data_IF_006416713630
#
_entry.id   IF_006416713630
#
_cell.length_a   1.000
_cell.length_b   1.000
_cell.length_c   1.000
_cell.angle_alpha   90.00
_cell.angle_beta   90.00
_cell.angle_gamma   90.00
#
_symmetry.space_group_name_H-M   'P 1'
#
loop_
_entity.id
_entity.type
_entity.pdbx_description
1 polymer ?
#
# COMPACT_ATOMS: atom_id res chain seq x y z
N UNK A 1 23.20 -33.43 6.49
CA UNK A 1 23.68 -32.42 4.91
C UNK A 1 24.34 -31.01 6.25
N UNK A 2 25.00 -31.01 6.15
CA UNK A 2 26.36 -29.70 6.78
C UNK A 2 25.29 -28.44 6.68
N UNK A 3 25.00 -28.03 7.26
CA UNK A 3 24.13 -26.68 7.65
C UNK A 3 25.52 -25.78 7.12
N UNK A 4 25.86 -24.88 5.92
CA UNK A 4 26.68 -23.88 5.80
C UNK A 4 26.54 -22.91 6.61
N UNK A 5 26.96 -22.62 7.47
CA UNK A 5 26.76 -21.89 8.88
C UNK A 5 27.37 -20.39 8.05
N UNK A 6 26.64 -19.90 7.11
CA UNK A 6 26.87 -18.75 6.52
C UNK A 6 27.27 -17.30 7.55
N UNK A 7 28.75 -17.04 7.55
CA UNK A 7 29.27 -15.75 8.01
C UNK A 7 28.54 -15.07 7.74
N UNK A 8 28.55 -13.63 9.02
CA UNK A 8 27.69 -12.95 9.19
C UNK A 8 28.76 -12.01 8.06
N UNK A 9 28.29 -10.99 7.68
CA UNK A 9 28.53 -10.38 6.20
C UNK A 9 30.36 -9.45 6.74
N UNK A 10 29.48 -9.26 8.23
CA UNK A 10 31.02 -7.98 8.93
C UNK A 10 30.88 -8.76 10.33
N UNK A 11 31.39 -10.75 10.24
CA UNK A 11 32.15 -10.74 11.29
C UNK A 11 33.09 -10.13 12.21
N UNK A 12 34.10 -9.85 11.82
CA UNK A 12 35.40 -9.63 12.12
C UNK A 12 34.92 -8.13 13.06
N UNK A 13 33.77 -7.15 12.65
CA UNK A 13 33.71 -6.37 13.82
C UNK A 13 32.80 -6.91 14.81
N UNK A 14 32.86 -8.14 15.33
CA UNK A 14 32.25 -8.28 16.42
C UNK A 14 32.78 -8.23 17.98
N UNK A 15 33.87 -8.26 18.04
CA UNK A 15 35.15 -7.99 19.16
C UNK A 15 34.86 -6.76 19.54
N UNK A 16 34.50 -5.38 18.63
CA UNK A 16 34.86 -4.08 18.76
C UNK A 16 33.67 -3.61 19.89
N UNK A 17 34.28 -2.90 20.85
CA UNK A 17 33.10 -1.87 21.85
C UNK A 17 32.01 -1.68 21.26
N UNK A 18 30.87 -1.77 21.91
CA UNK A 18 29.61 -1.35 21.59
C UNK A 18 29.43 -0.41 22.92
N UNK A 19 29.46 1.02 22.70
CA UNK A 19 28.50 1.26 24.10
C UNK A 19 27.61 1.58 24.03
N UNK A 20 26.70 1.67 25.83
CA UNK A 20 25.73 1.62 25.97
C UNK A 20 25.24 2.99 25.69
N UNK A 21 23.63 3.36 25.63
CA UNK A 21 22.37 4.57 25.28
C UNK A 21 22.98 5.05 27.03
N UNK A 22 23.88 6.55 26.81
CA UNK A 22 24.28 7.03 28.08
C UNK A 22 22.94 7.74 28.18
N UNK A 23 22.06 7.77 28.95
CA UNK A 23 20.74 8.34 28.75
C UNK A 23 21.28 9.95 29.85
N UNK A 24 22.42 10.01 30.46
CA UNK A 24 22.77 11.18 31.46
C UNK A 24 23.63 11.71 30.09
N UNK A 25 23.12 12.62 30.14
CA UNK A 25 23.36 13.55 28.78
C UNK A 25 24.13 14.84 29.80
N UNK A 26 25.62 15.17 29.64
CA UNK A 26 25.94 16.75 30.10
C UNK A 26 24.91 17.48 30.18
N UNK A 27 25.18 18.46 31.25
CA UNK A 27 24.74 19.55 31.78
C UNK A 27 24.35 20.62 30.75
N UNK A 28 24.78 21.23 30.26
CA UNK A 28 25.34 21.65 29.01
C UNK A 28 24.52 21.53 27.81
N UNK A 29 24.56 20.44 27.28
CA UNK A 29 23.71 19.62 26.30
C UNK A 29 22.01 19.79 27.20
N UNK A 30 21.74 19.59 28.25
CA UNK A 30 20.11 19.68 28.89
C UNK A 30 19.80 21.40 28.85
N UNK A 31 20.15 22.43 29.27
CA UNK A 31 20.23 23.22 29.20
C UNK A 31 19.64 24.08 27.69
N UNK A 32 20.60 23.26 26.71
CA UNK A 32 20.23 24.19 25.18
C UNK A 32 19.09 23.58 25.06
N UNK A 33 18.73 22.31 25.24
CA UNK A 33 17.35 21.68 24.75
C UNK A 33 15.81 22.36 26.03
N UNK A 34 16.54 22.70 27.34
CA UNK A 34 15.62 23.66 28.52
C UNK A 34 15.45 24.82 27.82
N UNK A 35 16.12 25.63 26.71
CA UNK A 35 16.07 26.37 26.47
C UNK A 35 15.12 27.00 25.19
N UNK A 36 14.80 25.69 24.64
CA UNK A 36 14.00 25.80 23.48
C UNK A 36 12.42 25.64 24.27
N UNK A 37 11.52 26.43 24.19
CA UNK A 37 10.08 26.93 25.11
C UNK A 37 9.34 25.93 24.22
N UNK A 38 9.15 25.30 23.28
CA UNK A 38 8.28 24.83 22.67
C UNK A 38 8.52 22.64 22.87
N UNK A 39 9.24 22.49 24.16
CA UNK A 39 9.39 20.78 24.39
C UNK A 39 9.28 20.67 25.83
N UNK A 40 8.06 21.39 26.69
CA UNK A 40 7.75 20.37 27.87
C UNK A 40 7.14 19.35 27.46
N UNK A 41 6.70 19.17 26.23
CA UNK A 41 6.15 18.02 26.21
C UNK A 41 6.77 16.94 25.90
N UNK A 42 7.76 17.27 25.45
CA UNK A 42 8.84 16.54 24.14
C UNK A 42 10.09 16.33 24.71
N UNK A 43 10.43 16.73 26.11
CA UNK A 43 12.06 17.18 26.64
C UNK A 43 12.71 15.41 26.60
N UNK A 44 11.67 14.37 27.58
CA UNK A 44 12.04 13.40 27.62
C UNK A 44 12.78 12.82 26.38
N UNK A 45 11.71 13.05 25.07
CA UNK A 45 11.91 12.75 23.68
C UNK A 45 12.99 13.02 22.83
N UNK A 46 13.14 14.49 23.42
CA UNK A 46 14.28 15.32 22.54
C UNK A 46 15.68 14.66 23.50
N UNK A 47 15.72 14.46 24.63
CA UNK A 47 17.00 14.17 25.23
C UNK A 47 17.04 12.28 24.71
N UNK A 48 16.20 11.78 24.54
CA UNK A 48 16.47 10.23 24.15
C UNK A 48 17.00 10.66 23.05
N UNK A 49 16.38 11.07 21.80
CA UNK A 49 17.29 10.92 20.47
C UNK A 49 18.23 11.77 20.74
N UNK A 50 19.04 12.52 21.30
CA UNK A 50 20.30 13.33 21.33
C UNK A 50 21.42 12.19 21.71
N UNK A 51 20.56 11.77 23.02
CA UNK A 51 21.26 10.27 23.36
C UNK A 51 21.54 9.26 22.65
N UNK A 52 20.80 9.05 21.72
CA UNK A 52 20.22 7.89 20.43
C UNK A 52 21.22 8.11 19.38
N UNK A 53 21.51 9.61 18.97
CA UNK A 53 22.42 10.08 17.76
C UNK A 53 23.51 10.22 18.56
N UNK A 54 24.30 10.20 19.50
CA UNK A 54 25.43 10.07 19.95
C UNK A 54 25.93 8.40 20.18
N UNK A 55 24.41 7.67 20.58
CA UNK A 55 25.21 5.97 20.80
C UNK A 55 24.99 6.08 18.87
N UNK A 56 24.59 6.29 17.85
CA UNK A 56 24.78 6.06 16.84
C UNK A 56 25.54 6.91 15.80
N UNK A 57 26.73 7.68 16.70
CA UNK A 57 27.54 8.37 15.97
C UNK A 57 28.76 7.40 15.58
N UNK A 58 29.76 7.49 14.71
CA UNK A 58 31.05 6.55 14.24
C UNK A 58 32.05 7.21 15.63
N UNK A 59 31.94 8.38 16.17
CA UNK A 59 32.94 8.53 17.30
C UNK A 59 33.11 7.74 18.64
N UNK A 60 31.98 7.47 18.99
CA UNK A 60 31.77 6.70 20.23
C UNK A 60 31.55 5.09 19.71
N UNK A 61 30.92 5.02 19.02
CA UNK A 61 30.86 4.01 18.51
C UNK A 61 31.62 3.04 17.70
N UNK A 62 32.67 2.58 17.71
CA UNK A 62 34.03 1.52 17.80
C UNK A 62 33.59 0.68 16.67
N UNK A 63 32.50 -0.09 17.00
CA UNK A 63 31.64 -1.47 16.19
C UNK A 63 31.07 -1.03 15.21
N UNK A 64 30.25 0.33 15.09
CA UNK A 64 30.12 0.63 14.03
C UNK A 64 31.09 1.35 12.89
N UNK A 65 31.76 2.07 13.22
CA UNK A 65 33.11 2.51 12.93
C UNK A 65 33.70 1.32 11.70
N UNK A 66 34.09 0.23 12.66
CA UNK A 66 34.33 -0.92 11.65
C UNK A 66 33.52 -1.34 10.55
N UNK A 67 32.33 -1.30 10.98
CA UNK A 67 31.40 -1.86 9.90
C UNK A 67 31.77 -1.21 8.89
N UNK A 68 31.68 0.57 8.94
CA UNK A 68 31.54 1.08 8.23
C UNK A 68 32.58 1.22 7.19
N UNK A 69 34.15 1.05 7.94
CA UNK A 69 34.88 0.74 6.97
C UNK A 69 34.90 -0.19 6.35
N UNK A 70 34.56 -1.89 6.58
CA UNK A 70 34.68 -2.40 5.77
C UNK A 70 33.49 -2.35 5.13
N UNK A 71 32.61 -1.93 5.18
CA UNK A 71 31.41 -1.26 4.25
C UNK A 71 32.24 -0.65 3.01
N UNK A 72 32.53 0.27 3.35
CA UNK A 72 33.48 1.06 2.19
C UNK A 72 33.97 0.51 1.53
N UNK A 73 35.37 -0.12 1.85
CA UNK A 73 36.62 -1.56 1.35
C UNK A 73 35.69 -2.18 0.17
N UNK A 74 34.46 -2.92 0.81
CA UNK A 74 33.92 -3.62 0.15
C UNK A 74 32.73 -2.94 -1.00
N UNK A 75 32.72 -1.72 -1.24
CA UNK A 75 31.54 -1.07 -2.07
C UNK A 75 31.80 -1.63 -3.23
N UNK A 76 33.16 -1.58 -3.79
CA UNK A 76 33.38 -2.13 -5.12
C UNK A 76 32.85 -3.32 -5.26
N UNK A 77 33.10 -4.28 -4.53
CA UNK A 77 32.77 -5.80 -4.72
C UNK A 77 30.84 -6.27 -5.03
N UNK A 78 30.32 -5.18 -4.50
CA UNK A 78 28.61 -4.70 -4.75
C UNK A 78 28.34 -5.52 -5.96
N UNK A 79 27.49 -6.36 -6.09
CA UNK A 79 27.02 -6.75 -7.21
C UNK A 79 25.45 -5.64 -7.07
N UNK A 80 25.13 -4.47 -8.01
CA UNK A 80 24.38 -3.45 -8.00
C UNK A 80 23.02 -4.91 -8.15
N UNK A 81 22.20 -5.29 -6.90
CA UNK A 81 21.18 -5.18 -7.57
C UNK A 81 19.99 -4.28 -7.49
N UNK A 82 19.35 -4.39 -8.20
CA UNK A 82 17.93 -2.89 -8.43
C UNK A 82 17.06 -3.28 -6.82
N UNK A 83 16.75 -2.39 -5.75
CA UNK A 83 15.73 -3.02 -4.88
C UNK A 83 14.96 -3.17 -5.32
N UNK A 84 14.39 -4.13 -5.27
CA UNK A 84 13.26 -5.03 -5.53
C UNK A 84 12.19 -5.36 -4.16
N UNK A 85 11.62 -3.99 -4.30
CA UNK A 85 10.57 -3.82 -3.31
C UNK A 85 9.82 -5.29 -3.32
N UNK A 86 9.20 -6.01 -2.06
CA UNK A 86 8.55 -7.15 -2.15
C UNK A 86 6.92 -6.88 -2.43
N UNK A 87 6.50 -7.35 -3.32
CA UNK A 87 5.08 -6.97 -3.21
C UNK A 87 3.87 -6.45 -2.13
N UNK A 88 3.23 -5.73 -1.96
CA UNK A 88 2.64 -5.65 -0.94
C UNK A 88 1.64 -6.68 -0.32
N UNK A 89 0.91 -7.67 -1.29
CA UNK A 89 0.74 -8.63 -1.13
C UNK A 89 1.02 -9.64 -0.50
N UNK A 90 2.53 -9.53 -0.37
CA UNK A 90 3.03 -10.90 0.08
C UNK A 90 3.61 -10.37 1.77
N UNK A 91 3.09 -9.32 2.03
CA UNK A 91 3.70 -9.24 3.05
C UNK A 91 2.21 -9.79 4.04
N UNK A 92 2.79 -10.35 5.04
CA UNK A 92 1.50 -10.84 6.08
C UNK A 92 1.78 -10.64 6.97
N UNK A 93 0.76 -10.18 8.32
CA UNK A 93 0.52 -10.01 9.48
C UNK A 93 0.50 -11.71 10.60
N UNK A 94 1.45 -11.44 10.61
CA UNK A 94 1.91 -12.91 11.53
C UNK A 94 2.34 -12.82 12.50
N UNK A 95 1.33 -12.90 13.88
CA UNK A 95 1.82 -12.76 15.41
C UNK A 95 2.12 -11.58 15.74
N UNK A 96 1.67 -10.67 15.00
CA UNK A 96 1.97 -8.63 15.19
C UNK A 96 2.76 -8.65 14.57
N UNK A 97 3.41 -9.08 13.79
CA UNK A 97 4.97 -8.79 13.02
C UNK A 97 4.71 -9.20 11.20
N UNK A 98 5.05 -8.16 10.58
CA UNK A 98 4.84 -7.81 9.00
C UNK A 98 5.96 -8.95 8.58
N UNK A 99 5.81 -9.90 8.20
CA UNK A 99 6.53 -10.82 7.66
C UNK A 99 6.42 -11.27 6.17
N UNK A 100 7.63 -11.05 5.13
CA UNK A 100 7.03 -11.57 3.81
C UNK A 100 7.16 -13.24 3.56
N UNK A 101 5.86 -12.92 2.97
CA UNK A 101 5.35 -14.72 2.62
C UNK A 101 4.74 -15.18 1.22
N UNK A 102 6.12 -15.20 0.13
CA UNK A 102 5.32 -14.61 -1.36
C UNK A 102 4.77 -16.54 -1.55
N UNK A 103 5.49 -17.10 -0.92
CA UNK A 103 4.33 -19.40 -0.90
C UNK A 103 3.26 -19.57 -0.61
N UNK A 104 2.34 -18.50 0.38
CA UNK A 104 1.33 -18.42 0.91
C UNK A 104 0.37 -17.39 0.39
N UNK A 105 0.40 -17.01 -1.29
CA UNK A 105 -0.17 -15.95 -2.29
C UNK A 105 -0.29 -16.95 -2.85
N UNK A 106 -1.05 -18.21 -3.09
CA UNK A 106 -1.25 -19.51 -4.26
C UNK A 106 -2.38 -18.89 -5.39
N UNK A 107 -2.79 -18.16 -4.40
CA UNK A 107 -4.62 -18.07 -4.67
C UNK A 107 -5.08 -16.89 -5.28
N UNK A 108 -4.31 -16.38 -6.38
CA UNK A 108 -5.65 -15.57 -7.03
C UNK A 108 -6.15 -15.63 -7.76
N UNK A 109 -7.38 -16.06 -7.34
CA UNK A 109 -8.47 -16.08 -7.71
C UNK A 109 -9.33 -14.48 -7.99
N UNK A 110 -9.21 -13.63 -9.36
CA UNK A 110 -9.72 -12.26 -9.27
C UNK A 110 -11.50 -12.98 -9.18
N UNK A 111 -11.77 -12.44 -7.73
CA UNK A 111 -12.96 -12.75 -7.22
C UNK A 111 -13.97 -11.76 -7.94
N UNK A 112 -13.35 -11.09 -8.69
CA UNK A 112 -14.21 -10.18 -9.77
C UNK A 112 -14.54 -11.16 -11.18
N UNK A 113 -14.41 -12.33 -11.44
CA UNK A 113 -14.41 -13.28 -11.91
C UNK A 113 -15.34 -14.59 -11.67
N UNK A 114 -15.38 -14.62 -10.14
CA UNK A 114 -16.20 -16.00 -9.51
C UNK A 114 -17.67 -15.54 -9.15
N UNK A 115 -17.61 -13.65 -9.45
CA UNK A 115 -19.07 -13.76 -9.28
C UNK A 115 -20.12 -14.34 -10.56
N UNK A 116 -21.23 -14.52 -9.90
CA UNK A 116 -22.23 -15.10 -10.92
C UNK A 116 -23.24 -13.56 -11.25
N UNK A 117 -23.63 -14.00 -12.82
CA UNK A 117 -24.19 -12.65 -13.40
C UNK A 117 -25.37 -11.94 -12.46
N UNK A 118 -25.49 -11.41 -11.87
CA UNK A 118 -26.25 -11.21 -11.27
C UNK A 118 -27.39 -9.99 -11.63
N UNK A 119 -28.56 -9.16 -11.51
CA UNK A 119 -29.33 -8.35 -12.23
C UNK A 119 -28.23 -6.76 -11.54
N UNK A 120 -28.30 -6.49 -12.95
CA UNK A 120 -27.28 -5.47 -13.29
C UNK A 120 -25.58 -5.81 -12.96
N UNK A 121 -25.53 -7.07 -13.46
CA UNK A 121 -23.86 -7.24 -14.10
C UNK A 121 -23.96 -8.29 -15.29
N UNK A 122 -23.19 -7.86 -16.08
CA UNK A 122 -23.16 -8.53 -17.55
C UNK A 122 -22.42 -9.88 -17.17
N UNK A 123 -22.29 -11.01 -17.91
CA UNK A 123 -21.16 -12.29 -17.92
C UNK A 123 -19.59 -11.88 -17.55
N UNK A 124 -19.09 -10.51 -18.34
CA UNK A 124 -18.54 -10.16 -18.22
C UNK A 124 -17.58 -9.43 -17.22
N UNK A 125 -18.60 -9.62 -15.95
CA UNK A 125 -18.59 -8.61 -14.67
C UNK A 125 -19.11 -6.77 -14.83
N UNK A 126 -19.18 -6.37 -13.83
CA UNK A 126 -19.90 -5.09 -13.67
C UNK A 126 -18.63 -3.96 -14.82
N UNK A 127 -19.21 -3.65 -15.90
CA UNK A 127 -18.74 -2.80 -16.75
C UNK A 127 -18.86 -1.50 -15.03
N UNK A 128 -17.68 -0.92 -14.82
CA UNK A 128 -17.89 0.67 -14.18
C UNK A 128 -19.01 1.04 -14.98
N UNK A 129 -19.59 2.22 -14.76
CA UNK A 129 -20.67 3.09 -14.90
C UNK A 129 -19.34 4.31 -15.68
N UNK A 130 -19.77 4.67 -16.59
CA UNK A 130 -18.18 5.99 -16.88
C UNK A 130 -18.78 6.59 -16.11
N UNK A 131 -17.98 7.14 -15.42
CA UNK A 131 -18.13 8.87 -14.64
C UNK A 131 -18.70 9.94 -15.33
N UNK A 132 -18.73 9.87 -16.55
CA UNK A 132 -19.64 10.96 -17.26
C UNK A 132 -21.18 10.57 -17.19
N UNK A 133 -22.04 9.68 -17.12
CA UNK A 133 -23.26 9.22 -16.56
C UNK A 133 -23.52 9.85 -15.16
N UNK A 134 -22.42 9.95 -14.43
CA UNK A 134 -22.58 10.32 -12.66
C UNK A 134 -22.83 11.46 -12.72
N UNK A 135 -22.20 12.42 -13.22
CA UNK A 135 -22.67 14.09 -13.59
C UNK A 135 -23.91 13.92 -14.81
N UNK A 136 -24.64 14.17 -13.89
CA UNK A 136 -25.66 15.13 -14.33
C UNK A 136 -24.98 16.89 -14.70
N UNK A 137 -24.41 16.96 -16.41
CA UNK A 137 -23.92 18.13 -16.31
C UNK A 137 -25.02 19.27 -15.78
N UNK A 138 -23.87 19.64 -14.38
CA UNK A 138 -25.15 21.01 -14.21
C UNK A 138 -25.72 21.97 -15.01
N UNK A 139 -27.09 21.51 -15.39
CA UNK A 139 -28.06 22.16 -16.02
C UNK A 139 -28.29 23.51 -14.91
N UNK A 140 -27.40 24.36 -15.03
CA UNK A 140 -28.00 26.26 -14.70
C UNK A 140 -29.46 26.30 -14.88
N UNK A 141 -30.43 26.32 -13.89
CA UNK A 141 -31.80 26.45 -14.81
C UNK A 141 -32.37 26.22 -13.14
N UNK A 142 -32.11 27.62 -12.60
CA UNK A 142 -33.58 27.84 -11.52
C UNK A 142 -34.26 28.69 -12.39
N UNK A 143 -35.35 28.19 -13.13
CA UNK A 143 -36.19 28.93 -13.86
C UNK A 143 -37.76 28.17 -12.64
N UNK A 144 -38.06 29.31 -11.91
CA UNK A 144 -39.62 29.33 -11.39
C UNK A 144 -40.33 29.58 -12.17
N UNK A 145 -41.30 28.93 -11.99
CA UNK A 145 -42.61 29.39 -12.01
C UNK A 145 -43.59 28.43 -11.74
N UNK A 146 -44.51 28.71 -10.34
CA UNK A 146 -46.01 28.35 -10.36
C UNK A 146 -46.66 28.47 -11.70
N UNK A 147 -47.49 27.44 -12.60
CA UNK A 147 -48.69 27.23 -13.02
C UNK A 147 -48.47 25.72 -13.95
N UNK A 148 -49.23 24.89 -14.10
CA UNK A 148 -50.98 24.74 -13.86
C UNK A 148 -51.01 23.51 -13.24
N UNK A 149 -52.18 23.68 -12.23
CA UNK A 149 -53.23 22.29 -12.28
C UNK A 149 -53.55 22.29 -13.41
N UNK A 150 -54.31 21.00 -13.75
CA UNK A 150 -55.15 20.75 -14.83
C UNK A 150 -54.97 20.38 -16.16
N UNK A 151 -55.34 19.48 -16.61
CA UNK A 151 -55.26 18.90 -18.49
C UNK A 151 -54.21 17.87 -18.86
N UNK A 152 -54.50 17.00 -19.33
CA UNK A 152 -56.05 15.97 -19.27
C UNK A 152 -55.66 14.14 -18.97
N UNK A 153 -55.87 13.29 -18.46
CA UNK A 153 -57.06 12.57 -19.12
C UNK A 153 -56.83 11.99 -20.36
N UNK A 154 -56.40 10.42 -20.74
CA UNK A 154 -56.83 9.77 -21.12
C UNK A 154 -56.01 9.14 -22.74
N UNK A 155 -56.13 7.44 -22.84
CA UNK A 155 -55.04 6.63 -22.59
C UNK A 155 -54.77 5.92 -24.41
N UNK A 156 -54.65 4.76 -24.37
CA UNK A 156 -54.13 3.25 -25.44
C UNK A 156 -54.13 3.90 -26.51
N UNK A 157 -53.15 3.22 -27.43
CA UNK A 157 -53.44 1.76 -28.19
C UNK A 157 -52.41 2.01 -29.06
N UNK A 158 -52.08 0.22 -28.94
CA UNK A 158 -51.72 -0.63 -30.73
C UNK A 158 -50.26 -0.08 -31.26
N UNK A 159 -49.62 -1.17 -31.79
CA UNK A 159 -49.44 -2.16 -32.61
C UNK A 159 -48.99 -3.73 -32.15
N UNK A 160 -49.29 -4.81 -32.15
CA UNK A 160 -48.76 -6.22 -32.39
C UNK A 160 -48.13 -6.13 -33.72
N UNK A 161 -47.26 -7.48 -33.94
CA UNK A 161 -47.55 -7.72 -35.25
C UNK A 161 -46.01 -7.35 -36.00
N UNK A 162 -44.97 -8.10 -36.86
CA UNK A 162 -44.71 -9.31 -37.52
C UNK A 162 -43.29 -9.74 -37.39
N UNK A 163 -43.16 -10.74 -37.15
CA UNK A 163 -43.43 -11.93 -37.61
C UNK A 163 -42.89 -13.20 -37.37
N UNK A 164 -43.27 -14.64 -37.14
CA UNK A 164 -42.76 -15.96 -36.67
C UNK A 164 -42.50 -16.52 -38.17
N UNK A 165 -41.14 -16.49 -38.72
CA UNK A 165 -40.79 -17.23 -39.98
C UNK A 165 -39.68 -17.47 -39.67
N UNK A 166 -38.73 -18.72 -39.01
CA UNK A 166 -37.83 -19.58 -39.63
C UNK A 166 -37.48 -20.47 -38.72
N UNK A 167 -38.65 -21.33 -38.11
CA UNK A 167 -38.17 -22.72 -37.60
C UNK A 167 -38.31 -23.39 -38.57
N UNK A 168 -36.82 -24.54 -38.68
CA UNK A 168 -36.30 -25.98 -38.86
C UNK A 168 -36.16 -25.80 -40.59
N UNK A 169 -35.35 -27.17 -40.55
CA UNK A 169 -35.16 -27.69 -42.03
C UNK A 169 -33.42 -26.72 -42.51
N UNK A 170 -32.69 -27.75 -42.64
CA UNK A 170 -32.45 -29.10 -42.51
C UNK A 170 -30.94 -28.97 -41.77
N UNK A 171 -30.47 -30.05 -41.41
CA UNK A 171 -30.43 -31.60 -40.63
C UNK A 171 -29.50 -32.14 -42.08
N UNK A 172 -28.39 -33.11 -41.73
CA UNK A 172 -27.62 -33.74 -42.75
C UNK A 172 -26.58 -33.00 -43.63
N UNK A 173 -25.01 -33.44 -43.60
CA UNK A 173 -24.62 -34.77 -43.23
C UNK A 173 -24.17 -34.97 -44.58
N UNK A 174 -22.76 -34.99 -45.04
CA UNK A 174 -21.56 -35.67 -45.71
C UNK A 174 -21.69 -34.79 -46.99
#
# INVERSE_FOLDING_TARGET
MATDIKKPIYGECANKYRPTIDLNLNPDKLKEIGYNFRVLPTFEKSMYERAFMEYCSFQKNQRLKCKWESYVLNVDGKVFAPFQFPDIRDLHIDKHSIRYMPSENRFRYNNRLTLRAGPYIDERGPLPIPNEMLYSRGGEGKVSKKSAQKQKQKPKKSLKTAEKKRAVKNSNVK
#
